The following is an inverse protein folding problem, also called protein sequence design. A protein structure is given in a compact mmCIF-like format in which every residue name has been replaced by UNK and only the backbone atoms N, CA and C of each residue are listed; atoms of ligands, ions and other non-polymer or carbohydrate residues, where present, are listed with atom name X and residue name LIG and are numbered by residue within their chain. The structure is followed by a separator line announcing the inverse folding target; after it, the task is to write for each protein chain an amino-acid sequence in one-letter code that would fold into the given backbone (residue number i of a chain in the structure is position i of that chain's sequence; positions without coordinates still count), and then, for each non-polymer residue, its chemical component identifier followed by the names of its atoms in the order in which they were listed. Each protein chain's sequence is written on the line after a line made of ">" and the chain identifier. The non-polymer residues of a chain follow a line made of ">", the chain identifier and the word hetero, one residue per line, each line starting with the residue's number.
data_IF_076296490653
#
_entry.id   IF_076296490653
#
_cell.length_a   1.000
_cell.length_b   1.000
_cell.length_c   1.000
_cell.angle_alpha   90.00
_cell.angle_beta   90.00
_cell.angle_gamma   90.00
#
_symmetry.space_group_name_H-M   'P 1'
#
loop_
_entity.id
_entity.type
_entity.pdbx_description
1 polymer ?
#
# COMPACT_ATOMS: atom_id res chain seq x y z
N UNK A 1 8.08 -3.08 -17.98
CA UNK A 1 8.93 -3.74 -17.50
C UNK A 1 8.76 -4.45 -18.23
N UNK A 2 10.03 -5.57 -18.47
CA UNK A 2 9.61 -7.05 -18.86
C UNK A 2 8.87 -8.17 -17.61
N UNK A 3 8.45 -9.03 -18.10
CA UNK A 3 7.90 -9.96 -17.49
C UNK A 3 9.13 -11.13 -16.58
N UNK A 4 10.20 -10.71 -17.03
CA UNK A 4 11.44 -12.00 -15.89
C UNK A 4 11.76 -10.57 -14.60
N UNK A 5 11.72 -9.19 -15.43
CA UNK A 5 12.00 -8.33 -14.07
C UNK A 5 11.03 -8.33 -13.05
N UNK A 6 9.79 -8.40 -13.82
CA UNK A 6 8.51 -8.11 -12.72
C UNK A 6 8.52 -9.70 -12.02
N UNK A 7 8.98 -10.61 -12.66
CA UNK A 7 8.31 -11.98 -11.79
C UNK A 7 9.87 -11.84 -10.51
N UNK A 8 11.43 -11.80 -11.02
CA UNK A 8 12.65 -11.70 -10.17
C UNK A 8 11.99 -10.79 -9.09
N UNK A 9 11.38 -9.64 -9.34
CA UNK A 9 11.12 -8.72 -8.07
C UNK A 9 9.25 -9.17 -7.32
N UNK A 10 8.72 -9.65 -7.83
CA UNK A 10 7.49 -10.71 -6.75
C UNK A 10 7.75 -11.60 -6.28
N UNK A 11 8.72 -12.38 -6.57
CA UNK A 11 9.38 -13.42 -6.19
C UNK A 11 10.38 -13.09 -4.64
N UNK A 12 10.90 -12.26 -4.85
CA UNK A 12 11.88 -11.76 -3.76
C UNK A 12 11.09 -10.99 -2.56
N UNK A 13 10.02 -10.23 -2.94
CA UNK A 13 9.29 -9.66 -1.93
C UNK A 13 8.43 -10.64 -1.33
N UNK A 14 7.79 -11.20 -1.92
CA UNK A 14 6.89 -12.47 -1.30
C UNK A 14 7.71 -13.65 -0.57
N UNK A 15 8.76 -14.24 -0.86
CA UNK A 15 9.97 -14.63 0.09
C UNK A 15 10.11 -13.68 1.20
N UNK A 16 10.35 -12.29 1.18
CA UNK A 16 10.47 -11.33 2.60
C UNK A 16 9.10 -11.65 3.10
N UNK A 17 8.11 -11.13 2.63
CA UNK A 17 6.88 -11.87 3.10
C UNK A 17 6.51 -13.21 4.21
N UNK A 18 6.70 -14.17 3.48
CA UNK A 18 7.08 -15.43 4.16
C UNK A 18 7.68 -15.77 5.02
N UNK A 19 8.95 -14.78 5.32
CA UNK A 19 10.02 -14.83 6.24
C UNK A 19 9.24 -13.96 7.64
N UNK A 20 8.38 -12.75 7.20
CA UNK A 20 8.11 -12.06 8.09
C UNK A 20 6.39 -12.67 9.09
N UNK A 21 6.06 -13.98 8.08
CA UNK A 21 4.89 -14.64 8.19
C UNK A 21 5.47 -15.79 9.25
N UNK A 22 6.44 -16.55 8.91
CA UNK A 22 7.06 -17.58 9.89
C UNK A 22 7.47 -16.87 11.28
N UNK A 23 8.32 -15.80 11.23
CA UNK A 23 8.85 -15.29 12.32
C UNK A 23 7.60 -14.51 13.11
N UNK A 24 6.49 -14.51 12.50
CA UNK A 24 5.17 -13.89 13.32
C UNK A 24 4.27 -15.21 13.97
N UNK A 25 4.36 -16.12 13.35
CA UNK A 25 3.36 -17.27 13.46
C UNK A 25 4.39 -18.66 14.90
N UNK A 26 6.23 -17.82 14.84
CA UNK A 26 6.41 -18.34 15.93
C UNK A 26 6.60 -17.37 17.24
N UNK A 27 5.98 -16.20 17.04
CA UNK A 27 5.45 -15.10 18.22
C UNK A 27 6.90 -14.45 18.19
N UNK A 28 7.80 -14.47 17.88
CA UNK A 28 9.58 -14.02 17.24
C UNK A 28 8.83 -12.26 17.20
N UNK A 29 8.03 -11.69 15.95
CA UNK A 29 7.42 -11.26 15.96
C UNK A 29 6.15 -10.25 16.81
N UNK A 30 6.02 -9.60 17.28
CA UNK A 30 4.58 -8.73 17.60
C UNK A 30 3.96 -8.05 16.32
N UNK A 31 2.93 -7.79 16.92
CA UNK A 31 1.87 -7.09 15.66
C UNK A 31 2.92 -5.40 15.66
N UNK A 32 3.21 -4.60 16.54
CA UNK A 32 4.13 -3.27 16.24
C UNK A 32 5.15 -3.54 15.41
N UNK A 33 5.92 -4.62 15.38
CA UNK A 33 7.28 -4.77 14.84
C UNK A 33 7.03 -5.17 13.64
N UNK A 34 6.24 -6.06 13.33
CA UNK A 34 5.15 -6.57 11.87
C UNK A 34 5.03 -5.42 11.12
N UNK A 35 3.97 -4.56 11.59
CA UNK A 35 3.41 -3.42 11.11
C UNK A 35 4.56 -2.39 10.34
N UNK A 36 5.73 -1.95 11.02
CA UNK A 36 6.92 -1.70 10.54
C UNK A 36 7.95 -2.43 9.91
N UNK A 37 7.99 -3.24 10.01
CA UNK A 37 8.87 -4.30 8.57
C UNK A 37 8.12 -4.20 7.24
N UNK A 38 6.29 -4.66 6.95
CA UNK A 38 5.52 -4.41 5.88
C UNK A 38 5.75 -2.84 5.72
N UNK A 39 5.64 -1.75 6.54
CA UNK A 39 5.43 -0.45 6.08
C UNK A 39 7.24 -0.20 5.59
N UNK A 40 8.10 -0.89 5.82
CA UNK A 40 9.63 -0.52 5.69
C UNK A 40 9.45 -2.02 3.41
N UNK A 41 8.67 -3.06 3.66
CA UNK A 41 8.58 -3.20 2.56
C UNK A 41 8.38 -2.85 1.28
N UNK A 42 6.87 -1.99 1.64
CA UNK A 42 6.02 -1.11 1.34
C UNK A 42 6.66 0.28 0.71
N UNK A 43 7.84 0.22 1.74
CA UNK A 43 8.64 1.96 1.03
C UNK A 43 9.95 1.27 0.34
N UNK A 44 10.20 -0.29 0.01
CA UNK A 44 11.22 -0.37 -1.13
C UNK A 44 11.44 0.06 -2.72
N UNK A 45 12.26 0.55 -3.23
CA UNK A 45 12.48 0.74 -4.53
C UNK A 45 11.60 -0.24 -5.65
N UNK A 46 12.07 -1.69 -5.30
CA UNK A 46 11.41 -2.54 -5.84
C UNK A 46 9.97 -3.11 -5.81
N UNK A 47 9.31 -2.33 -4.19
CA UNK A 47 7.90 -2.33 -4.05
C UNK A 47 7.02 -1.59 -4.80
N UNK A 48 7.73 0.13 -5.23
CA UNK A 48 7.36 1.25 -5.79
C UNK A 48 7.43 0.46 -7.59
N UNK A 49 8.76 -0.27 -7.84
CA UNK A 49 8.89 -0.38 -9.60
C UNK A 49 7.49 -1.24 -10.22
N UNK A 50 6.87 -2.20 -8.55
CA UNK A 50 5.84 -2.98 -8.60
C UNK A 50 4.64 -2.19 -9.31
N UNK A 51 4.61 -1.08 -7.95
CA UNK A 51 3.21 -0.33 -8.10
C UNK A 51 2.92 0.19 -9.40
N UNK A 52 4.74 0.87 -9.95
CA UNK A 52 4.74 1.37 -10.89
C UNK A 52 4.35 1.12 -12.40
N UNK A 53 4.60 -0.40 -12.56
CA UNK A 53 4.43 -1.42 -13.38
C UNK A 53 2.87 -1.43 -13.96
N UNK A 54 1.99 -1.20 -13.03
CA UNK A 54 0.75 -1.67 -13.12
C UNK A 54 0.10 0.27 -14.23
N UNK A 55 -0.58 -0.66 -15.27
CA UNK A 55 -0.93 0.87 -15.66
C UNK A 55 -2.44 1.80 -15.08
N UNK A 56 -2.37 3.12 -14.83
CA UNK A 56 -2.75 4.08 -14.29
C UNK A 56 -4.44 3.85 -14.25
N UNK A 57 -5.24 3.25 -15.64
CA UNK A 57 -6.10 2.96 -15.14
C UNK A 57 -6.48 1.56 -14.47
N UNK A 58 -5.21 0.43 -14.42
CA UNK A 58 -5.83 -0.58 -13.49
C UNK A 58 -5.44 -0.12 -12.32
N UNK A 59 -4.68 0.93 -12.16
CA UNK A 59 -4.79 1.18 -10.42
C UNK A 59 -5.59 2.02 -10.06
N UNK A 60 -6.55 3.15 -11.05
CA UNK A 60 -7.68 3.58 -10.45
C UNK A 60 -9.07 3.03 -10.23
N UNK A 61 -8.89 1.94 -10.99
CA UNK A 61 -10.04 0.73 -10.72
C UNK A 61 -9.76 -0.29 -9.67
N UNK A 62 -8.59 -0.67 -8.96
CA UNK A 62 -8.12 -1.07 -7.82
C UNK A 62 -8.62 -0.34 -6.78
N UNK A 63 -8.42 1.02 -6.98
CA UNK A 63 -8.83 2.25 -5.64
C UNK A 63 -10.36 2.30 -5.40
N UNK A 64 -10.97 2.24 -7.11
CA UNK A 64 -12.35 2.14 -6.76
C UNK A 64 -12.71 1.52 -5.95
N UNK A 65 -12.48 0.10 -6.49
CA UNK A 65 -12.52 -1.38 -5.92
C UNK A 65 -12.38 -1.12 -4.12
N UNK A 66 -11.33 -0.96 -3.95
CA UNK A 66 -10.97 -0.74 -2.33
C UNK A 66 -11.86 0.41 -1.97
N UNK A 67 -12.50 1.13 -2.31
CA UNK A 67 -13.48 2.40 -1.72
C UNK A 67 -14.58 1.66 -1.99
N UNK A 68 -15.47 0.78 -3.05
CA UNK A 68 -16.62 0.24 -2.79
C UNK A 68 -16.65 -0.66 -1.47
N UNK A 69 -15.82 -1.34 -1.56
CA UNK A 69 -15.65 -2.73 -0.60
C UNK A 69 -15.74 -1.99 1.16
N UNK A 70 -15.04 -1.11 1.00
CA UNK A 70 -15.18 -0.25 2.42
C UNK A 70 -15.27 1.53 1.81
N UNK A 71 -16.19 1.83 2.18
CA UNK A 71 -16.41 3.22 1.92
C UNK A 71 -16.63 4.17 3.46
N UNK A 72 -16.91 3.11 4.15
CA UNK A 72 -16.77 3.99 5.36
C UNK A 72 -15.39 4.18 6.28
N UNK A 73 -14.72 3.32 6.25
CA UNK A 73 -13.09 3.17 6.10
C UNK A 73 -12.54 4.40 5.04
N UNK A 74 -12.58 4.12 4.29
CA UNK A 74 -12.31 5.29 3.13
C UNK A 74 -12.22 6.60 3.29
N UNK A 75 -13.74 7.28 3.61
CA UNK A 75 -13.73 8.39 4.34
C UNK A 75 -13.21 8.45 5.72
N UNK A 76 -13.20 8.12 7.01
CA UNK A 76 -12.88 7.58 7.99
C UNK A 76 -11.10 8.18 7.86
N UNK A 77 -10.69 7.42 6.94
CA UNK A 77 -9.20 7.40 7.06
C UNK A 77 -8.37 8.36 6.19
N UNK A 78 -9.41 9.22 5.30
CA UNK A 78 -9.08 10.62 4.70
C UNK A 78 -9.15 11.62 4.98
N UNK A 79 -9.92 11.35 6.09
CA UNK A 79 -10.56 13.17 6.98
C UNK A 79 -9.50 12.96 8.53
N UNK A 80 -8.74 12.44 8.64
CA UNK A 80 -7.54 12.08 9.88
C UNK A 80 -6.43 12.86 9.62
N UNK A 81 -6.08 13.09 10.47
CA UNK A 81 -4.66 13.46 11.04
C UNK A 81 -3.35 12.82 10.36
N UNK A 82 -2.36 13.46 10.08
CA UNK A 82 -1.12 12.88 9.30
C UNK A 82 -0.68 11.42 10.20
N UNK A 83 -0.13 12.37 11.48
CA UNK A 83 -0.21 11.26 12.16
C UNK A 83 -0.57 9.91 12.54
N UNK A 84 -2.01 10.35 12.39
CA UNK A 84 -2.99 9.15 12.79
C UNK A 84 -3.23 7.91 11.24
N UNK A 85 -3.23 8.93 9.85
CA UNK A 85 -3.10 8.10 8.91
C UNK A 85 -2.00 7.26 8.71
N UNK A 86 -0.91 7.60 9.33
CA UNK A 86 0.46 6.97 9.32
C UNK A 86 0.31 5.47 10.43
N UNK A 87 -0.43 5.72 11.33
CA UNK A 87 -0.56 4.51 12.54
C UNK A 87 -1.62 3.81 12.30
N UNK A 88 -2.79 4.49 11.26
CA UNK A 88 -3.73 3.39 10.18
C UNK A 88 -2.77 2.52 8.79
N UNK A 89 -2.31 3.23 8.73
CA UNK A 89 -1.16 2.53 7.41
C UNK A 89 -0.93 1.12 8.20
N UNK A 90 0.37 1.31 8.72
CA UNK A 90 0.76 0.37 9.76
C UNK A 90 -0.35 -1.17 10.11
N UNK A 91 -1.55 -0.13 10.44
CA UNK A 91 -2.53 -1.60 11.02
C UNK A 91 -3.06 -1.89 9.71
N UNK A 92 -4.01 -1.57 8.50
CA UNK A 92 -3.82 -2.11 7.33
C UNK A 92 -2.96 -2.32 6.74
N UNK A 93 -1.52 -2.44 6.79
CA UNK A 93 -0.86 -3.32 6.14
C UNK A 93 -0.96 -4.92 7.10
N UNK A 94 -0.71 -4.42 8.15
CA UNK A 94 -1.31 -6.24 9.08
C UNK A 94 -2.28 -6.71 8.83
N UNK A 95 -3.53 -6.30 8.67
CA UNK A 95 -4.49 -6.73 8.02
C UNK A 95 -4.82 -7.39 6.76
N UNK A 96 -3.62 -6.49 6.02
CA UNK A 96 -3.93 -7.35 4.33
C UNK A 96 -3.20 -8.69 4.48
N UNK A 97 -2.00 -8.28 5.38
CA UNK A 97 -0.98 -9.41 5.72
C UNK A 97 -1.37 -10.77 6.20
N UNK A 98 -2.48 -10.55 7.27
CA UNK A 98 -3.24 -11.48 7.98
C UNK A 98 -4.47 -12.32 7.44
N UNK A 99 -5.08 -11.16 7.05
CA UNK A 99 -5.85 -11.83 6.07
C UNK A 99 -5.98 -12.81 4.77
N UNK A 100 -4.21 -13.03 4.13
CA UNK A 100 -4.24 -13.22 2.95
C UNK A 100 -3.13 -14.53 3.39
N UNK A 101 -3.58 -15.71 4.06
CA UNK A 101 -2.54 -16.58 4.61
C UNK A 101 -2.54 -17.61 3.94
N UNK A 102 -1.05 -18.70 3.58
CA UNK A 102 0.04 -18.11 4.02
C UNK A 102 0.27 -16.62 2.76
N UNK A 103 1.41 -16.14 2.80
CA UNK A 103 1.39 -14.61 2.00
C UNK A 103 1.99 -14.97 0.55
N UNK A 104 1.10 -15.30 -0.73
CA UNK A 104 1.17 -15.38 -1.88
C UNK A 104 1.62 -13.98 -2.35
N UNK A 105 1.79 -14.13 -3.88
CA UNK A 105 1.34 -12.86 -5.08
C UNK A 105 0.16 -12.04 -4.80
N UNK A 106 -0.99 -12.39 -4.32
CA UNK A 106 -2.29 -11.52 -4.10
C UNK A 106 -1.70 -10.84 -2.47
N UNK A 107 -1.27 -11.34 -2.18
CA UNK A 107 -1.01 -10.48 -0.42
C UNK A 107 -0.31 -9.72 -0.40
N UNK A 108 1.48 -9.60 -1.47
CA UNK A 108 1.55 -8.75 -1.94
C UNK A 108 1.36 -7.58 -2.71
N UNK A 109 0.35 -7.81 -3.58
CA UNK A 109 -0.45 -6.93 -4.44
C UNK A 109 -1.42 -6.20 -3.32
N UNK A 110 -2.06 -7.05 -2.54
CA UNK A 110 -3.17 -5.89 -1.94
C UNK A 110 -2.72 -5.35 -1.10
N UNK A 111 -1.31 -5.52 -0.28
CA UNK A 111 -0.27 -4.61 0.72
C UNK A 111 0.12 -3.52 -0.44
N UNK A 112 0.73 -3.40 -1.32
CA UNK A 112 0.76 -2.16 -2.32
C UNK A 112 0.13 -2.02 -2.94
N UNK A 113 -1.50 -2.07 -3.08
CA UNK A 113 -2.62 -1.33 -3.06
C UNK A 113 -3.08 -0.55 -2.15
N UNK A 114 -2.96 -1.16 -1.22
CA UNK A 114 -3.20 -0.62 -0.23
C UNK A 114 -2.07 1.05 0.16
N UNK A 115 -0.74 0.44 0.30
CA UNK A 115 0.20 1.62 0.24
C UNK A 115 0.52 2.35 -0.55
N UNK A 116 -0.79 2.25 -2.13
CA UNK A 116 -0.70 3.35 -3.06
C UNK A 116 -1.69 3.83 -2.52
N UNK A 117 -2.81 3.87 -1.43
CA UNK A 117 -4.16 4.96 -1.47
C UNK A 117 -3.63 6.12 -1.45
N UNK A 118 -4.64 7.15 -2.08
CA UNK A 118 -4.17 8.68 -2.25
C UNK A 118 -4.12 9.17 -0.91
N UNK A 119 -4.31 8.85 0.49
CA UNK A 119 -4.09 9.41 1.58
C UNK A 119 -2.57 8.70 2.30
N UNK A 120 -2.34 7.76 1.65
CA UNK A 120 -1.13 7.17 2.21
C UNK A 120 0.46 7.04 1.72
N UNK A 121 -0.06 7.67 -0.09
CA UNK A 121 0.77 7.04 -0.92
C UNK A 121 2.22 7.95 -0.73
N UNK A 122 1.99 9.71 -0.14
CA UNK A 122 2.63 10.63 0.25
C UNK A 122 3.64 9.55 1.04
N UNK A 123 3.35 9.02 2.39
CA UNK A 123 4.10 8.47 3.56
C UNK A 123 5.74 7.13 2.96
N UNK A 124 4.48 6.69 1.77
CA UNK A 124 5.61 5.49 0.81
C UNK A 124 6.53 6.33 -0.15
N UNK A 125 6.07 7.00 -0.71
CA UNK A 125 6.82 7.98 -2.01
C UNK A 125 7.83 8.69 -1.46
N UNK A 126 7.69 9.38 -0.16
CA UNK A 126 8.48 10.33 0.21
C UNK A 126 10.18 9.92 0.28
N UNK A 127 9.84 8.99 0.75
CA UNK A 127 11.33 7.90 0.82
C UNK A 127 12.55 7.87 -0.77
N UNK A 128 11.41 8.13 -1.95
CA UNK A 128 12.30 7.95 -2.68
C UNK A 128 12.61 9.05 -3.85
N UNK A 129 12.40 10.32 -3.46
CA UNK A 129 13.02 11.65 -4.01
C UNK A 129 11.79 11.85 -5.13
N UNK A 130 10.17 11.65 -5.22
CA UNK A 130 9.98 11.82 -5.99
C UNK A 130 8.84 13.47 -6.03
N UNK A 131 9.98 14.47 -6.11
CA UNK A 131 9.03 16.22 -6.40
C UNK A 131 8.10 16.07 -6.89
N UNK A 132 7.55 17.05 -6.13
CA UNK A 132 6.33 17.78 -6.22
C UNK A 132 5.16 16.18 -6.20
N UNK A 133 3.98 16.66 -5.02
CA UNK A 133 2.78 15.94 -5.43
C UNK A 133 1.79 17.02 -6.12
N UNK A 134 1.27 16.54 -7.01
CA UNK A 134 0.06 17.49 -8.21
C UNK A 134 -0.13 18.30 -7.24
N UNK A 135 -0.10 19.77 -7.29
CA UNK A 135 -1.23 20.46 -6.24
C UNK A 135 -2.58 19.63 -6.84
N UNK A 136 -3.45 19.51 -5.79
CA UNK A 136 -4.59 19.01 -5.71
C UNK A 136 -5.33 20.95 -6.35
N UNK A 137 -5.93 21.50 -7.47
CA UNK A 137 -6.42 22.41 -7.76
C UNK A 137 -7.27 21.93 -7.36
N UNK A 138 -7.91 22.67 -6.51
CA UNK A 138 -9.35 22.49 -5.67
C UNK A 138 -10.00 22.74 -7.23
N UNK A 139 -10.97 22.08 -7.58
CA UNK A 139 -11.99 21.96 -8.66
C UNK A 139 -12.76 22.57 -7.47
N UNK A 140 -13.24 23.80 -7.83
CA UNK A 140 -14.25 25.01 -7.53
C UNK A 140 -15.59 24.44 -8.49
N UNK A 141 -16.87 23.76 -8.46
CA UNK A 141 -17.77 23.63 -8.82
C UNK A 141 -18.60 24.78 -8.95
N UNK A 142 -18.34 25.05 -10.12
CA UNK A 142 -19.09 26.49 -10.31
C UNK A 142 -20.69 25.82 -10.90
N UNK A 143 -21.95 26.03 -10.04
CA UNK A 143 -23.00 25.54 -10.05
C UNK A 143 -23.52 27.24 -11.16
N UNK A 144 -23.95 26.86 -12.62
CA UNK A 144 -24.05 27.77 -13.52
C UNK A 144 -25.65 28.13 -12.89
N UNK A 145 -25.91 29.14 -12.27
CA UNK A 145 -27.55 29.84 -12.66
C UNK A 145 -28.06 30.41 -13.93
#
# INVERSE_FOLDING_TARGET
>A
MDDATRKKLVDQLVKRLAGMWDLYGKKILNEEILGRQLFQLVSTRDAWLLACSVTDDEREARRLLMRLHDPEAWRSDSSESEEKRRSLLEKRLIRAFIDLSPPEEKTLETIIDTACLPHFVGFVRDRFGAREAPKSSGGRVKVLD
#
